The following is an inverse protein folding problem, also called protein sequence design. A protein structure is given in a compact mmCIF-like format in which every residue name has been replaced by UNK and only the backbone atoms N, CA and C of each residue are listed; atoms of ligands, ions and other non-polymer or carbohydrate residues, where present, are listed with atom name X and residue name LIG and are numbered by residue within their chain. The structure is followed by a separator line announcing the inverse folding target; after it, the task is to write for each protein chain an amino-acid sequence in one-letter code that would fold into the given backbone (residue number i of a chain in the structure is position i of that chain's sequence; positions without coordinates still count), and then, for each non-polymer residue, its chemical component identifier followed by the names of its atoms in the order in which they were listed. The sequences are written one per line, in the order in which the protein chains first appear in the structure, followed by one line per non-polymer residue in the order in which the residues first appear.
data_IF_596926359305
#
_entry.id   IF_596926359305
#
_cell.length_a   1.000
_cell.length_b   1.000
_cell.length_c   1.000
_cell.angle_alpha   90.00
_cell.angle_beta   90.00
_cell.angle_gamma   90.00
#
_symmetry.space_group_name_H-M   'P 1'
#
loop_
_entity.id
_entity.type
_entity.pdbx_description
1 polymer ?
#
# COMPACT_ATOMS: atom_id res chain seq x y z
N UNK A 1 -22.24 -20.95 13.54
CA UNK A 1 -21.03 -19.85 12.86
C UNK A 1 -21.98 -18.90 12.91
N UNK A 2 -22.29 -18.06 13.81
CA UNK A 2 -23.02 -16.35 13.58
C UNK A 2 -21.94 -15.75 12.91
N UNK A 3 -22.72 -15.53 11.47
CA UNK A 3 -22.47 -14.31 10.34
C UNK A 3 -22.60 -13.00 11.18
N UNK A 4 -21.48 -12.31 12.02
CA UNK A 4 -21.43 -11.36 12.15
C UNK A 4 -21.78 -10.02 11.34
N UNK A 5 -22.52 -9.06 11.00
CA UNK A 5 -22.69 -7.79 10.40
C UNK A 5 -21.25 -7.37 9.96
N UNK A 6 -20.48 -7.80 9.09
CA UNK A 6 -18.91 -7.63 8.94
C UNK A 6 -19.64 -6.85 8.00
N UNK A 7 -19.42 -5.47 8.35
CA UNK A 7 -19.99 -4.30 7.46
C UNK A 7 -18.86 -4.05 6.35
N UNK A 8 -18.94 -4.48 5.27
CA UNK A 8 -17.55 -4.71 4.29
C UNK A 8 -15.91 -4.06 4.81
N UNK A 9 -15.47 -4.93 5.69
CA UNK A 9 -13.95 -4.79 5.76
C UNK A 9 -13.38 -5.26 4.32
N UNK A 10 -13.00 -4.10 3.86
CA UNK A 10 -11.89 -4.39 2.65
C UNK A 10 -10.94 -5.64 2.81
N UNK A 11 -10.54 -6.43 2.54
CA UNK A 11 -9.61 -7.25 2.91
C UNK A 11 -8.42 -6.61 2.38
N UNK A 12 -7.73 -5.43 2.66
CA UNK A 12 -6.89 -5.07 2.20
C UNK A 12 -5.53 -6.09 2.12
N UNK A 13 -5.30 -6.58 3.21
CA UNK A 13 -3.83 -7.76 3.37
C UNK A 13 -4.46 -8.87 2.17
N UNK A 14 -5.75 -9.02 2.18
CA UNK A 14 -5.36 -9.56 0.97
C UNK A 14 -5.30 -9.64 -0.64
N UNK A 15 -5.68 -8.32 -0.64
CA UNK A 15 -5.77 -7.50 -1.80
C UNK A 15 -3.92 -7.23 -2.59
N UNK A 16 -3.29 -6.83 -0.85
CA UNK A 16 -2.07 -6.16 -1.20
C UNK A 16 -0.79 -7.51 -1.08
N UNK A 17 -1.64 -8.95 -0.78
CA UNK A 17 -0.55 -10.50 -0.58
C UNK A 17 -0.83 -10.21 -2.27
N UNK A 18 -2.30 -10.45 -2.83
CA UNK A 18 -2.56 -11.18 -4.34
C UNK A 18 -2.65 -9.90 -5.45
N UNK A 19 -4.10 -9.33 -5.68
CA UNK A 19 -3.92 -9.06 -6.99
C UNK A 19 -3.83 -6.68 -7.07
N UNK A 20 -3.42 -6.60 -5.58
CA UNK A 20 -3.07 -5.28 -5.38
C UNK A 20 -1.52 -5.37 -5.48
N UNK A 21 -0.73 -5.96 -5.29
CA UNK A 21 0.62 -6.14 -4.97
C UNK A 21 1.23 -5.86 -5.46
N UNK A 22 1.38 -5.16 -7.18
CA UNK A 22 1.61 -5.19 -7.93
C UNK A 22 1.34 -3.62 -8.03
N UNK A 23 0.21 -3.16 -8.37
CA UNK A 23 0.03 -1.74 -8.03
C UNK A 23 0.63 -1.09 -6.53
N UNK A 24 0.08 -1.79 -5.72
CA UNK A 24 1.25 -1.02 -4.88
C UNK A 24 2.91 -0.97 -5.08
N UNK A 25 3.34 -1.77 -5.43
CA UNK A 25 4.77 -1.66 -5.88
C UNK A 25 4.96 -0.51 -6.91
N UNK A 26 3.75 -0.45 -7.93
CA UNK A 26 4.04 0.72 -9.11
C UNK A 26 3.85 2.15 -8.35
N UNK A 27 2.68 2.45 -7.89
CA UNK A 27 2.78 3.20 -7.06
C UNK A 27 3.82 4.26 -6.11
N UNK A 28 4.08 2.93 -5.05
CA UNK A 28 5.06 3.73 -3.87
C UNK A 28 6.37 3.40 -4.81
N UNK A 29 6.77 2.51 -5.33
CA UNK A 29 8.27 2.67 -5.94
C UNK A 29 8.52 3.19 -7.16
N UNK A 30 7.29 4.20 -7.59
CA UNK A 30 7.59 5.01 -9.00
C UNK A 30 8.43 6.29 -8.85
N UNK A 31 8.95 6.39 -10.01
CA UNK A 31 9.51 7.70 -10.01
C UNK A 31 9.38 9.29 -9.53
N UNK A 32 8.06 9.14 -9.24
CA UNK A 32 7.22 10.34 -8.84
C UNK A 32 7.29 10.03 -7.30
N UNK A 33 7.24 9.22 -6.64
CA UNK A 33 7.00 9.12 -5.19
C UNK A 33 8.99 9.29 -4.91
N UNK A 34 9.90 8.36 -5.43
CA UNK A 34 10.70 8.35 -5.58
C UNK A 34 11.45 10.26 -5.67
N UNK A 35 10.94 10.63 -6.53
CA UNK A 35 11.59 11.73 -6.54
C UNK A 35 10.68 12.98 -5.78
N UNK A 36 9.88 12.51 -5.24
CA UNK A 36 9.43 13.56 -3.49
C UNK A 36 10.34 13.39 -2.24
N UNK A 37 11.29 12.38 -2.56
CA UNK A 37 11.80 11.87 -1.07
C UNK A 37 11.32 11.84 0.18
N UNK A 38 9.95 11.23 0.28
CA UNK A 38 8.86 11.59 1.23
C UNK A 38 9.58 9.89 2.25
N UNK A 39 9.85 8.81 1.46
CA UNK A 39 10.23 7.71 1.51
C UNK A 39 11.46 7.19 1.22
N UNK A 40 11.91 5.80 2.21
CA UNK A 40 12.60 5.03 1.35
C UNK A 40 12.60 4.29 0.31
N UNK A 41 12.63 4.23 -0.24
CA UNK A 41 12.37 3.71 -1.39
C UNK A 41 12.77 1.77 -1.56
N UNK A 42 13.78 1.54 -0.76
CA UNK A 42 14.33 0.06 -0.47
C UNK A 42 13.66 -0.14 1.05
N UNK A 43 13.63 0.34 1.56
CA UNK A 43 12.78 0.26 3.28
C UNK A 43 11.15 0.12 2.34
N UNK A 44 10.53 0.33 1.89
CA UNK A 44 9.06 0.48 1.37
C UNK A 44 9.11 -1.29 0.70
N UNK A 45 10.34 -1.61 -0.55
CA UNK A 45 10.34 -2.20 -1.10
C UNK A 45 10.44 -3.83 -0.07
N UNK A 46 11.16 -3.34 1.06
CA UNK A 46 11.33 -4.51 1.69
C UNK A 46 10.06 -4.56 2.72
N UNK A 47 9.33 -3.58 3.24
CA UNK A 47 8.09 -3.67 3.76
C UNK A 47 7.11 -4.68 2.91
N UNK A 48 7.06 -4.50 1.84
CA UNK A 48 5.97 -4.49 0.52
C UNK A 48 6.66 -6.46 0.58
N UNK A 49 7.83 -6.82 0.73
CA UNK A 49 8.15 -8.08 0.17
C UNK A 49 7.99 -8.99 1.66
N UNK A 50 8.32 -8.31 2.53
CA UNK A 50 7.89 -9.04 4.52
C UNK A 50 6.57 -9.56 4.71
N UNK A 51 5.35 -8.55 3.54
CA UNK A 51 3.72 -8.33 3.44
C UNK A 51 3.20 -9.32 2.84
N UNK A 52 3.67 -9.30 1.58
CA UNK A 52 3.73 -11.14 0.58
C UNK A 52 3.91 -12.13 1.39
N UNK A 53 5.40 -12.62 1.75
CA UNK A 53 5.86 -13.16 2.12
C UNK A 53 5.07 -13.25 3.49
N UNK A 54 4.07 -12.85 3.95
CA UNK A 54 3.41 -13.21 5.09
C UNK A 54 3.78 -13.10 6.04
N UNK A 55 4.93 -13.08 6.08
CA UNK A 55 5.59 -12.60 7.52
C UNK A 55 5.75 -11.94 8.44
N UNK A 56 4.75 -10.65 8.39
CA UNK A 56 4.19 -9.69 9.09
C UNK A 56 2.93 -9.14 8.33
N UNK A 57 1.82 -8.30 9.02
CA UNK A 57 0.82 -7.86 8.66
C UNK A 57 1.46 -6.63 8.46
N UNK A 58 2.20 -5.95 7.68
CA UNK A 58 2.06 -4.21 7.00
C UNK A 58 0.69 -3.86 6.73
N UNK A 59 -0.11 -4.66 6.46
CA UNK A 59 -1.30 -3.86 5.63
C UNK A 59 -2.00 -2.58 5.52
N UNK A 60 -2.16 -2.57 6.90
CA UNK A 60 -2.42 -1.27 7.31
C UNK A 60 -1.33 0.12 7.31
N UNK A 61 -0.56 0.07 7.31
CA UNK A 61 1.16 0.63 7.02
C UNK A 61 0.85 0.61 5.11
N UNK A 62 1.18 -0.54 4.91
CA UNK A 62 1.49 -0.14 3.37
C UNK A 62 -0.17 0.64 2.67
N UNK A 63 -1.38 0.59 3.25
CA UNK A 63 -2.64 1.39 2.89
C UNK A 63 -2.57 2.90 3.34
N UNK A 64 -1.70 3.18 4.56
CA UNK A 64 -1.39 4.69 4.65
C UNK A 64 -0.63 5.15 3.61
N UNK A 65 0.50 4.46 3.10
CA UNK A 65 1.36 4.55 2.15
C UNK A 65 0.77 5.22 0.89
N UNK A 66 0.05 4.45 0.76
CA UNK A 66 -0.90 4.41 -0.64
C UNK A 66 -1.53 5.33 -0.40
N UNK A 67 -2.60 5.30 -0.13
CA UNK A 67 -3.73 6.94 0.13
C UNK A 67 -2.33 7.83 0.16
N UNK A 68 -1.68 8.10 1.08
CA UNK A 68 -0.68 9.43 1.00
C UNK A 68 -0.18 9.72 -0.07
N UNK A 69 0.38 8.64 -1.14
CA UNK A 69 1.07 8.57 -2.43
C UNK A 69 0.07 9.15 -3.21
N UNK A 70 -1.13 8.62 -3.21
CA UNK A 70 -2.32 8.96 -4.58
C UNK A 70 -3.20 10.42 -4.06
N UNK A 71 -2.77 10.35 -2.80
CA UNK A 71 -3.27 11.87 -2.43
C UNK A 71 -2.80 13.57 -2.61
N UNK A 72 -1.09 12.52 -2.40
CA UNK A 72 -0.01 13.82 -2.96
C UNK A 72 -0.29 14.04 -5.04
N UNK A 73 -0.29 12.75 -5.49
CA UNK A 73 -0.80 12.49 -6.97
C UNK A 73 -1.86 13.74 -7.38
N UNK A 74 -2.92 13.80 -6.44
CA UNK A 74 -4.21 14.13 -7.27
C UNK A 74 -4.39 15.67 -6.78
N UNK A 75 -3.50 15.84 -5.75
CA UNK A 75 -3.79 16.95 -5.04
C UNK A 75 -2.44 17.80 -5.16
N UNK A 76 -1.60 17.83 -5.40
CA UNK A 76 -0.06 17.75 -5.43
C UNK A 76 0.65 18.36 -6.80
N UNK A 77 0.62 17.03 -7.52
CA UNK A 77 0.81 16.65 -8.74
C UNK A 77 0.08 17.48 -9.67
N UNK A 78 -1.05 17.76 -9.45
CA UNK A 78 -2.16 17.98 -10.56
C UNK A 78 -2.67 19.61 -9.98
N UNK A 79 -1.63 20.47 -8.87
CA UNK A 79 -2.00 21.82 -8.47
C UNK A 79 -0.80 22.74 -8.89
#
# INVERSE_FOLDING_TARGET
MEREKTGFIVPVNHWFRNELKDYLRDILLSDKAKSRGYFNPKKVEELIGEHIKSKHNYGHQLWTLLIFELWHRIFVDRG
#
